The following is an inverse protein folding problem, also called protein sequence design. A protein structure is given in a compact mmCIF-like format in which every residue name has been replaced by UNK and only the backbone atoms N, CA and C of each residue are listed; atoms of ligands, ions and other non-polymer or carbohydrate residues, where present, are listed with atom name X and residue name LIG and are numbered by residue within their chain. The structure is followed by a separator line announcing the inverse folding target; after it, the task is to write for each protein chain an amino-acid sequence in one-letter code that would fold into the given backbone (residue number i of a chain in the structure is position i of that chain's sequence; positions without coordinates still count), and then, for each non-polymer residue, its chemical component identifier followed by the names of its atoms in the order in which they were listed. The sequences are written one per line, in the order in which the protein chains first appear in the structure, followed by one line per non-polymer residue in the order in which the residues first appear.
data_IF_450664326918
#
_entry.id   IF_450664326918
#
_cell.length_a   1.000
_cell.length_b   1.000
_cell.length_c   1.000
_cell.angle_alpha   90.00
_cell.angle_beta   90.00
_cell.angle_gamma   90.00
#
_symmetry.space_group_name_H-M   'P 1'
#
loop_
_entity.id
_entity.type
_entity.pdbx_description
1 polymer ?
#
# COMPACT_ATOMS: atom_id res chain seq x y z
N UNK A 1 -28.00 18.19 -12.97
CA UNK A 1 -27.07 19.75 -13.25
C UNK A 1 -28.02 20.42 -13.09
N UNK A 2 -28.11 21.54 -11.59
CA UNK A 2 -28.77 22.94 -11.61
C UNK A 2 -28.78 23.78 -12.90
N UNK A 3 -30.20 23.80 -13.61
CA UNK A 3 -30.14 25.07 -14.49
C UNK A 3 -31.44 25.41 -13.77
N UNK A 4 -30.71 27.20 -14.17
CA UNK A 4 -31.88 28.14 -14.58
C UNK A 4 -32.43 29.08 -13.04
N UNK A 5 -31.47 29.32 -12.19
CA UNK A 5 -31.36 30.81 -12.10
C UNK A 5 -29.77 31.02 -12.10
N UNK A 6 -29.03 31.77 -12.69
CA UNK A 6 -27.18 31.59 -12.45
C UNK A 6 -27.26 32.67 -11.35
N UNK A 7 -26.91 32.38 -9.95
CA UNK A 7 -26.59 32.67 -8.68
C UNK A 7 -24.65 33.17 -9.42
N UNK A 8 -24.26 34.19 -9.29
CA UNK A 8 -23.14 34.30 -9.74
C UNK A 8 -22.35 34.21 -8.70
N UNK A 9 -20.90 33.90 -8.69
CA UNK A 9 -20.63 34.01 -7.62
C UNK A 9 -19.98 35.23 -6.66
N UNK A 10 -20.12 36.33 -7.47
CA UNK A 10 -20.31 37.62 -6.75
C UNK A 10 -20.89 38.20 -5.64
N UNK A 11 -22.12 37.20 -5.81
CA UNK A 11 -23.28 38.01 -5.04
C UNK A 11 -23.69 36.77 -3.76
N UNK A 12 -21.90 35.89 -3.77
CA UNK A 12 -22.38 35.46 -2.09
C UNK A 12 -21.57 36.67 -1.41
N UNK A 13 -21.45 36.53 -0.11
CA UNK A 13 -21.24 37.17 0.64
C UNK A 13 -19.90 36.22 1.79
N UNK A 14 -20.46 35.40 1.91
CA UNK A 14 -19.79 34.16 2.32
C UNK A 14 -19.75 32.70 1.83
N UNK A 15 -18.94 31.47 2.05
CA UNK A 15 -18.48 30.37 1.24
C UNK A 15 -17.63 29.70 2.39
N UNK A 16 -18.31 28.81 3.26
CA UNK A 16 -18.05 27.85 3.79
C UNK A 16 -17.38 26.49 3.08
N UNK A 17 -16.55 25.96 3.35
CA UNK A 17 -16.13 24.61 2.61
C UNK A 17 -15.81 23.61 3.89
N UNK A 18 -16.46 22.91 3.74
CA UNK A 18 -15.83 21.35 4.42
C UNK A 18 -15.24 21.05 4.09
N UNK A 19 -14.41 20.60 5.05
CA UNK A 19 -12.96 18.87 4.32
C UNK A 19 -12.58 20.48 3.51
N UNK A 20 -12.06 20.92 3.43
CA UNK A 20 -10.81 22.24 3.39
C UNK A 20 -10.06 21.87 2.56
N UNK A 21 -8.86 20.67 3.32
CA UNK A 21 -8.12 20.28 3.26
C UNK A 21 -8.21 19.68 1.73
N UNK A 22 -8.81 19.16 1.27
CA UNK A 22 -9.31 18.91 -0.20
C UNK A 22 -8.80 19.39 -1.58
N UNK A 23 -8.79 21.04 -1.52
CA UNK A 23 -9.00 21.80 -2.12
C UNK A 23 -7.29 22.21 -2.69
N UNK A 24 -7.06 20.74 -3.44
CA UNK A 24 -5.58 20.43 -3.91
C UNK A 24 -6.13 19.65 -5.23
N UNK A 25 -5.41 19.53 -6.29
CA UNK A 25 -5.10 18.92 -7.37
C UNK A 25 -6.51 18.77 -8.49
N UNK A 26 -6.97 17.90 -8.22
CA UNK A 26 -8.08 17.79 -9.37
C UNK A 26 -9.52 17.73 -8.64
N UNK A 27 -9.35 18.60 -7.64
CA UNK A 27 -10.93 18.42 -6.36
C UNK A 27 -11.49 19.11 -7.31
N UNK A 28 -12.88 19.36 -7.35
CA UNK A 28 -14.14 20.40 -7.59
C UNK A 28 -13.80 21.72 -6.98
N UNK A 29 -13.33 21.79 -5.74
CA UNK A 29 -13.29 22.87 -4.91
C UNK A 29 -12.28 23.39 -5.56
N UNK A 30 -11.16 23.43 -5.69
CA UNK A 30 -9.88 24.00 -7.07
C UNK A 30 -10.30 24.54 -7.97
N UNK A 31 -11.38 23.60 -8.69
CA UNK A 31 -11.55 24.22 -10.31
C UNK A 31 -12.71 25.35 -10.12
N UNK A 32 -13.67 25.21 -8.76
CA UNK A 32 -14.53 26.51 -8.64
C UNK A 32 -14.09 27.33 -8.50
N UNK A 33 -12.49 27.41 -7.47
CA UNK A 33 -12.03 29.06 -6.90
C UNK A 33 -11.02 29.59 -8.21
N UNK A 34 -10.34 28.23 -9.30
CA UNK A 34 -9.62 28.78 -10.18
C UNK A 34 -10.55 29.59 -11.72
N UNK A 35 -12.02 28.60 -11.58
CA UNK A 35 -12.67 29.53 -12.29
C UNK A 35 -13.80 30.06 -12.14
N UNK A 36 -13.70 30.97 -10.72
CA UNK A 36 -14.93 32.03 -10.28
C UNK A 36 -14.15 32.63 -9.34
N UNK A 37 -13.69 32.25 -8.41
CA UNK A 37 -12.99 32.51 -7.06
C UNK A 37 -11.72 33.70 -7.71
N UNK A 38 -10.96 33.39 -8.03
CA UNK A 38 -9.78 33.96 -8.60
C UNK A 38 -9.61 35.31 -9.84
N UNK A 39 -10.67 34.87 -10.90
CA UNK A 39 -11.23 35.76 -11.86
C UNK A 39 -11.59 37.07 -11.46
N UNK A 40 -11.99 37.26 -10.39
CA UNK A 40 -12.85 38.40 -9.49
C UNK A 40 -11.99 39.36 -8.69
N UNK A 41 -11.72 40.83 -9.08
CA UNK A 41 -11.05 41.36 -8.51
C UNK A 41 -11.37 41.24 -6.81
N UNK A 42 -10.24 41.21 -6.00
CA UNK A 42 -10.16 41.33 -4.61
C UNK A 42 -11.41 41.75 -3.67
N UNK A 43 -11.90 42.95 -4.21
CA UNK A 43 -13.18 43.83 -3.42
C UNK A 43 -14.01 42.64 -3.99
N UNK A 44 -14.59 42.27 -4.84
CA UNK A 44 -16.15 41.34 -5.32
C UNK A 44 -15.63 40.04 -5.31
N UNK A 45 -14.97 39.29 -4.39
CA UNK A 45 -14.66 37.85 -3.75
C UNK A 45 -15.63 37.77 -2.52
N UNK A 46 -16.40 36.80 -2.74
CA UNK A 46 -17.34 36.03 -1.07
C UNK A 46 -15.85 35.73 -0.28
N UNK A 47 -16.17 36.31 0.67
CA UNK A 47 -15.49 35.47 2.39
C UNK A 47 -14.79 34.23 2.08
N UNK A 48 -14.28 33.75 2.24
CA UNK A 48 -14.25 32.25 2.17
C UNK A 48 -13.67 32.03 3.84
N UNK A 49 -14.64 30.92 4.42
CA UNK A 49 -14.46 30.00 5.30
C UNK A 49 -13.84 28.53 5.16
N UNK A 50 -12.70 28.14 5.45
CA UNK A 50 -12.25 26.78 5.12
C UNK A 50 -12.43 25.77 6.70
N UNK A 51 -13.00 24.87 6.59
CA UNK A 51 -12.83 23.71 7.98
C UNK A 51 -12.48 22.96 7.66
N UNK A 52 -11.66 22.71 8.85
CA UNK A 52 -10.52 20.99 8.31
C UNK A 52 -10.35 20.65 9.55
N UNK A 53 -10.04 19.42 10.28
CA UNK A 53 -9.74 19.23 11.60
C UNK A 53 -8.03 19.04 11.53
N UNK A 54 -7.39 18.38 9.66
CA UNK A 54 -6.19 18.46 9.94
C UNK A 54 -6.11 18.98 8.54
N UNK A 55 -5.13 20.24 8.12
CA UNK A 55 -5.16 21.07 6.63
C UNK A 55 -4.08 20.54 6.12
N UNK A 56 -3.03 19.79 6.92
CA UNK A 56 -1.75 19.40 5.58
C UNK A 56 -1.42 18.24 6.84
N UNK A 57 -0.36 17.03 6.18
CA UNK A 57 -0.03 15.90 6.33
C UNK A 57 1.15 15.45 5.30
N UNK A 58 2.62 15.28 6.00
CA UNK A 58 3.45 14.61 4.93
C UNK A 58 4.74 13.97 5.96
N UNK A 59 5.22 12.82 5.08
CA UNK A 59 6.83 12.55 5.92
C UNK A 59 7.14 13.04 6.31
N UNK A 60 7.72 14.60 5.57
CA UNK A 60 8.67 15.39 6.23
C UNK A 60 7.99 16.48 7.03
N UNK A 61 8.43 17.43 7.54
CA UNK A 61 7.91 19.20 8.24
C UNK A 61 8.17 19.99 6.73
N UNK A 62 8.95 19.72 5.69
CA UNK A 62 8.91 20.96 4.69
C UNK A 62 8.35 20.56 4.01
N UNK A 63 7.92 19.45 3.68
CA UNK A 63 6.95 19.06 2.64
C UNK A 63 5.74 19.33 3.15
N UNK A 64 5.14 18.92 4.41
CA UNK A 64 4.03 19.39 4.99
C UNK A 64 3.62 21.21 5.05
N UNK A 65 4.66 21.54 5.26
CA UNK A 65 4.89 23.38 5.11
C UNK A 65 4.68 23.98 3.70
N UNK A 66 4.90 23.15 2.92
CA UNK A 66 4.89 23.49 1.34
C UNK A 66 3.46 22.73 0.56
N UNK A 67 3.03 22.19 1.39
CA UNK A 67 1.61 21.78 1.14
C UNK A 67 0.42 22.77 1.49
N UNK A 68 0.61 23.02 2.91
CA UNK A 68 0.10 23.71 3.81
C UNK A 68 -0.12 25.45 3.00
N UNK A 69 1.26 25.89 2.19
CA UNK A 69 1.01 27.16 1.65
C UNK A 69 0.73 27.33 0.39
N UNK A 70 0.70 25.99 -0.39
CA UNK A 70 -0.11 25.42 -1.34
C UNK A 70 -1.92 25.56 -1.45
N UNK A 71 -2.01 24.70 -0.19
CA UNK A 71 -3.28 25.09 0.31
C UNK A 71 -4.11 26.49 0.41
N UNK A 72 -3.27 27.43 1.08
CA UNK A 72 -3.78 28.60 2.09
C UNK A 72 -3.56 29.86 0.20
N UNK A 73 -2.83 29.56 -0.69
CA UNK A 73 -2.64 29.87 -1.55
C UNK A 73 -4.08 29.89 -2.31
N UNK A 74 -4.16 28.05 -2.75
CA UNK A 74 -5.53 28.06 -3.60
C UNK A 74 -6.99 28.58 -3.07
N UNK A 75 -7.16 28.42 -1.71
CA UNK A 75 -7.90 29.45 -0.69
C UNK A 75 -8.14 31.31 -1.27
N UNK A 76 -6.94 31.60 -1.91
CA UNK A 76 -7.38 32.93 -2.15
C UNK A 76 -6.13 33.56 -0.70
N UNK A 77 -5.34 33.08 -0.59
CA UNK A 77 -4.03 33.84 0.78
C UNK A 77 -5.30 33.58 1.78
N UNK A 78 -5.75 32.84 2.16
CA UNK A 78 -5.83 32.50 3.53
C UNK A 78 -5.50 32.45 4.75
N UNK A 79 -5.83 32.41 5.84
CA UNK A 79 -4.73 32.80 7.11
C UNK A 79 -5.70 31.44 8.14
N UNK A 80 -4.36 30.99 8.48
CA UNK A 80 -5.76 29.54 9.55
C UNK A 80 -5.48 30.32 10.78
N UNK A 81 -6.67 29.53 10.98
CA UNK A 81 -6.97 30.50 12.55
C UNK A 81 -6.73 28.99 13.81
N UNK A 82 -5.99 28.85 14.69
CA UNK A 82 -6.27 28.06 15.34
C UNK A 82 -6.35 28.52 16.36
N UNK A 83 -6.73 27.41 18.21
CA UNK A 83 -6.94 27.94 18.89
C UNK A 83 -5.67 28.56 20.24
N UNK A 84 -5.43 28.92 20.30
CA UNK A 84 -4.02 29.97 20.87
C UNK A 84 -4.13 30.15 22.42
N UNK A 85 -5.69 30.57 22.84
CA UNK A 85 -5.85 31.34 24.12
C UNK A 85 -6.75 30.39 24.86
N UNK A 86 -7.39 29.07 24.49
CA UNK A 86 -8.42 28.78 24.93
C UNK A 86 -8.41 27.59 25.29
N UNK A 87 -6.80 27.10 25.25
CA UNK A 87 -6.36 25.63 25.11
C UNK A 87 -6.88 24.62 26.33
N UNK A 88 -6.88 24.78 27.30
CA UNK A 88 -7.19 24.55 28.79
C UNK A 88 -8.43 24.07 28.24
N UNK A 89 -9.38 24.94 28.02
CA UNK A 89 -10.94 24.64 27.92
C UNK A 89 -11.21 23.52 26.38
N UNK A 90 -10.40 23.69 25.85
CA UNK A 90 -10.33 22.52 24.42
C UNK A 90 -10.04 20.98 24.83
N UNK A 91 -8.74 21.09 25.61
CA UNK A 91 -8.58 19.88 26.07
C UNK A 91 -9.68 19.10 26.86
N UNK A 92 -10.74 19.77 27.51
CA UNK A 92 -11.83 19.13 28.13
C UNK A 92 -12.42 18.56 27.09
N UNK A 93 -12.62 18.84 25.88
CA UNK A 93 -13.74 18.30 24.42
C UNK A 93 -12.70 17.34 23.48
N UNK A 94 -11.48 17.44 23.69
CA UNK A 94 -10.45 16.44 23.38
C UNK A 94 -11.03 14.52 23.58
N UNK A 95 -10.39 14.07 22.46
CA UNK A 95 -10.58 12.53 22.67
C UNK A 95 -10.12 11.99 23.60
N UNK A 96 -10.12 11.30 24.79
CA UNK A 96 -9.31 10.94 25.72
C UNK A 96 -8.73 9.36 25.50
N UNK A 97 -8.94 8.62 24.08
CA UNK A 97 -8.87 7.50 23.82
C UNK A 97 -7.77 7.40 23.78
N UNK A 98 -6.95 6.12 24.21
CA UNK A 98 -5.54 5.72 24.21
C UNK A 98 -5.95 4.80 23.28
N UNK A 99 -4.65 4.90 22.42
CA UNK A 99 -4.51 3.79 20.81
C UNK A 99 -3.48 2.75 21.84
N UNK A 100 -4.08 1.62 21.73
CA UNK A 100 -3.34 0.48 22.12
C UNK A 100 -3.01 -0.58 21.09
N UNK A 101 -1.72 -0.29 20.91
CA UNK A 101 -1.58 -1.06 19.70
C UNK A 101 -1.10 -2.34 20.16
N UNK A 102 -1.65 -3.43 19.72
CA UNK A 102 -1.60 -4.74 20.13
C UNK A 102 -0.66 -5.52 18.71
N UNK A 103 0.59 -5.85 19.00
CA UNK A 103 1.33 -6.61 17.83
C UNK A 103 0.62 -8.10 18.03
N UNK A 104 0.24 -8.73 16.99
CA UNK A 104 -0.09 -10.22 16.99
C UNK A 104 0.84 -10.40 16.05
N UNK A 105 1.87 -11.81 16.50
CA UNK A 105 3.01 -12.22 16.05
C UNK A 105 2.48 -13.36 14.97
N UNK A 106 3.02 -13.38 14.19
CA UNK A 106 2.72 -14.55 13.12
C UNK A 106 2.63 -16.07 13.87
N UNK A 107 1.77 -16.92 13.02
CA UNK A 107 1.30 -18.33 13.85
C UNK A 107 2.42 -19.14 13.03
N UNK A 108 2.92 -20.17 13.61
CA UNK A 108 3.66 -21.08 12.80
C UNK A 108 3.26 -21.22 11.54
N UNK A 109 2.04 -21.41 11.11
CA UNK A 109 1.46 -21.82 9.83
C UNK A 109 1.78 -20.72 8.68
N UNK A 110 1.72 -18.76 9.44
CA UNK A 110 2.15 -18.35 8.46
C UNK A 110 3.43 -17.99 8.36
N UNK A 111 4.40 -18.04 9.34
CA UNK A 111 5.34 -18.12 9.02
C UNK A 111 6.23 -19.20 8.32
N UNK A 112 5.47 -20.53 8.19
CA UNK A 112 6.20 -21.44 7.25
C UNK A 112 5.76 -21.43 5.99
N UNK A 113 4.74 -20.54 5.78
CA UNK A 113 3.98 -19.81 4.13
C UNK A 113 5.04 -19.11 3.70
N UNK A 114 5.08 -18.33 4.59
CA UNK A 114 5.69 -16.90 4.46
C UNK A 114 7.52 -17.36 3.89
N UNK A 115 7.99 -18.42 4.50
CA UNK A 115 9.21 -18.95 4.09
C UNK A 115 9.07 -19.57 2.53
N UNK A 116 8.19 -20.39 2.68
CA UNK A 116 8.09 -21.29 1.11
C UNK A 116 7.51 -19.74 -0.17
N UNK A 117 6.53 -19.05 -0.08
CA UNK A 117 6.76 -17.60 -0.40
C UNK A 117 8.09 -17.19 -0.82
N UNK A 118 9.18 -16.64 0.19
CA UNK A 118 10.26 -16.40 -0.14
C UNK A 118 11.18 -16.95 -0.52
N UNK A 119 11.39 -18.16 -0.26
CA UNK A 119 11.76 -19.53 -1.41
C UNK A 119 11.92 -19.35 -2.93
N UNK A 120 10.39 -19.39 -3.52
CA UNK A 120 9.40 -19.18 -4.60
C UNK A 120 10.15 -17.67 -5.08
N UNK A 121 10.03 -16.74 -4.34
CA UNK A 121 10.56 -15.29 -4.42
C UNK A 121 12.21 -15.20 -5.59
N UNK A 122 13.09 -15.63 -4.60
CA UNK A 122 14.52 -15.47 -4.17
C UNK A 122 15.01 -16.59 -5.88
N UNK A 123 13.62 -17.91 -6.05
CA UNK A 123 14.55 -18.57 -7.40
C UNK A 123 14.00 -17.80 -8.76
N UNK A 124 12.72 -16.77 -8.45
CA UNK A 124 12.60 -15.85 -9.62
C UNK A 124 13.11 -15.27 -9.78
N UNK A 125 13.68 -14.35 -8.43
CA UNK A 125 14.52 -13.43 -9.07
C UNK A 125 15.79 -13.57 -9.61
N UNK A 126 16.66 -14.84 -9.06
CA UNK A 126 17.65 -15.80 -9.51
C UNK A 126 17.57 -16.11 -11.29
N UNK A 127 16.29 -16.20 -11.62
CA UNK A 127 16.07 -16.27 -13.41
C UNK A 127 15.81 -15.30 -14.10
N UNK A 128 15.45 -14.17 -13.22
CA UNK A 128 15.11 -12.65 -13.87
C UNK A 128 16.32 -11.99 -13.88
N UNK A 129 17.10 -11.96 -12.75
CA UNK A 129 18.67 -11.67 -12.87
C UNK A 129 19.54 -11.89 -13.75
N UNK A 130 19.31 -13.33 -14.16
CA UNK A 130 20.03 -14.17 -15.30
C UNK A 130 19.66 -12.96 -16.74
N UNK A 131 18.52 -12.65 -16.82
CA UNK A 131 18.05 -12.43 -18.22
C UNK A 131 18.05 -10.74 -18.40
N UNK A 132 18.55 -10.07 -17.10
CA UNK A 132 18.37 -8.65 -16.85
C UNK A 132 19.69 -7.73 -16.98
N UNK A 133 19.84 -6.77 -16.78
CA UNK A 133 20.92 -6.12 -16.39
C UNK A 133 21.11 -5.92 -15.39
N UNK A 134 20.25 -6.43 -14.37
CA UNK A 134 20.87 -6.76 -12.59
C UNK A 134 21.93 -8.55 -12.46
N UNK A 135 22.36 -9.11 -13.65
CA UNK A 135 23.33 -10.62 -13.53
C UNK A 135 24.37 -10.32 -12.49
N UNK A 136 24.77 -9.50 -13.22
CA UNK A 136 26.08 -8.88 -11.89
C UNK A 136 26.18 -8.03 -10.85
N UNK A 137 24.94 -7.40 -10.73
CA UNK A 137 24.78 -6.43 -9.77
C UNK A 137 25.00 -6.33 -8.64
N UNK A 138 26.15 -5.63 -7.80
CA UNK A 138 26.58 -5.90 -6.80
C UNK A 138 26.32 -4.75 -5.88
N UNK A 139 25.14 -4.05 -6.14
CA UNK A 139 24.77 -2.99 -5.16
C UNK A 139 23.15 -3.29 -4.48
N UNK A 140 23.43 -2.19 -3.27
CA UNK A 140 22.44 -2.95 -2.69
C UNK A 140 20.72 -2.78 -3.90
N UNK A 141 19.54 -2.89 -3.91
CA UNK A 141 19.09 -4.09 -2.96
C UNK A 141 19.92 -5.58 -3.70
N UNK A 142 19.90 -5.11 -5.18
CA UNK A 142 20.24 -6.63 -5.49
C UNK A 142 21.91 -7.42 -4.85
N UNK A 143 22.74 -6.71 -4.49
CA UNK A 143 24.24 -7.54 -3.46
C UNK A 143 23.12 -8.28 -2.41
N UNK A 144 22.17 -8.53 -1.82
CA UNK A 144 21.34 -9.46 -0.57
C UNK A 144 21.29 -10.95 -1.19
N UNK A 145 21.06 -10.97 -2.81
CA UNK A 145 20.87 -11.73 -3.42
C UNK A 145 21.57 -12.66 -4.42
N UNK A 146 23.28 -11.87 -4.56
CA UNK A 146 23.98 -12.07 -5.48
C UNK A 146 24.45 -13.99 -5.14
N UNK A 147 24.13 -14.34 -4.42
CA UNK A 147 24.45 -16.19 -3.94
C UNK A 147 23.50 -16.94 -4.69
N UNK A 148 22.25 -16.24 -4.70
CA UNK A 148 20.96 -17.02 -5.62
C UNK A 148 21.06 -16.46 -7.20
N UNK A 149 21.77 -15.30 -7.60
CA UNK A 149 22.09 -15.02 -9.24
C UNK A 149 23.34 -16.40 -9.02
N UNK A 150 24.26 -16.15 -8.67
CA UNK A 150 25.84 -16.98 -8.83
C UNK A 150 25.00 -18.65 -8.95
N UNK A 151 24.42 -18.68 -7.87
CA UNK A 151 24.01 -20.55 -7.62
C UNK A 151 22.42 -20.96 -8.68
N UNK A 152 22.06 -20.44 -9.29
CA UNK A 152 20.17 -20.12 -9.46
C UNK A 152 19.58 -21.74 -9.84
N UNK A 153 19.10 -21.63 -8.12
CA UNK A 153 18.00 -23.06 -8.36
C UNK A 153 18.86 -23.78 -7.34
N UNK A 154 19.65 -23.09 -6.56
CA UNK A 154 20.36 -24.20 -5.55
C UNK A 154 19.71 -23.76 -3.85
N UNK A 155 19.09 -25.37 -3.34
CA UNK A 155 18.49 -25.07 -2.39
C UNK A 155 18.80 -24.49 -1.30
N UNK A 156 20.03 -24.46 -1.55
CA UNK A 156 20.75 -24.10 -0.09
C UNK A 156 20.62 -22.89 0.53
N UNK A 157 21.39 -22.32 -0.74
CA UNK A 157 21.64 -20.90 -0.81
C UNK A 157 20.38 -19.82 -0.98
N UNK A 158 18.95 -20.53 -1.76
CA UNK A 158 17.68 -20.49 -1.40
C UNK A 158 17.03 -20.32 -0.30
N UNK A 159 17.52 -21.59 0.28
CA UNK A 159 16.89 -21.29 2.10
C UNK A 159 17.08 -20.99 2.90
N UNK A 160 18.25 -20.57 3.16
CA UNK A 160 19.92 -19.64 3.89
C UNK A 160 18.91 -18.33 3.53
N UNK A 161 18.85 -17.63 2.19
CA UNK A 161 18.50 -16.30 2.16
C UNK A 161 16.89 -16.06 2.70
N UNK A 162 16.35 -17.55 2.31
CA UNK A 162 14.75 -16.68 2.84
C UNK A 162 14.13 -17.02 4.30
N UNK A 163 15.96 -17.57 5.18
CA UNK A 163 15.55 -17.42 6.62
C UNK A 163 16.10 -16.26 7.47
N UNK A 164 17.35 -15.93 6.20
CA UNK A 164 17.50 -14.61 6.42
C UNK A 164 16.62 -13.41 6.44
N UNK A 165 15.91 -13.52 4.94
CA UNK A 165 15.01 -12.59 5.06
C UNK A 165 13.48 -12.46 6.07
N UNK A 166 13.09 -13.52 6.74
CA UNK A 166 12.08 -13.90 7.24
C UNK A 166 12.28 -13.31 8.93
N UNK A 167 13.46 -12.82 9.53
CA UNK A 167 13.68 -12.05 10.83
C UNK A 167 14.39 -10.89 10.05
N UNK A 168 14.58 -10.52 8.72
CA UNK A 168 14.72 -9.17 8.54
C UNK A 168 14.21 -9.06 7.41
N UNK A 169 13.34 -8.28 6.56
CA UNK A 169 12.84 -7.99 5.27
C UNK A 169 13.02 -6.70 4.82
N UNK A 170 13.34 -5.48 5.43
CA UNK A 170 13.91 -4.30 5.13
C UNK A 170 14.49 -4.62 3.61
N UNK A 171 15.46 -5.53 3.81
CA UNK A 171 16.55 -5.54 2.16
C UNK A 171 15.65 -5.97 1.17
N UNK A 172 14.47 -6.08 1.31
CA UNK A 172 13.04 -6.81 0.25
C UNK A 172 11.99 -5.18 -0.03
N UNK A 173 12.44 -4.57 0.65
CA UNK A 173 11.54 -3.23 0.22
C UNK A 173 11.77 -2.49 -0.99
N UNK A 174 12.93 -2.08 -0.99
CA UNK A 174 13.42 -1.28 -2.16
C UNK A 174 13.58 -2.40 -3.59
N UNK A 175 13.79 -3.63 -3.67
CA UNK A 175 13.65 -4.89 -4.45
C UNK A 175 12.38 -4.33 -5.87
N UNK A 176 11.27 -3.64 -5.28
CA UNK A 176 10.31 -3.84 -6.53
C UNK A 176 10.79 -2.62 -7.65
N UNK A 177 11.08 -1.31 -7.08
CA UNK A 177 11.82 -0.51 -8.11
C UNK A 177 13.21 -0.45 -8.84
N UNK A 178 14.06 -1.49 -8.45
CA UNK A 178 15.40 -2.15 -9.06
C UNK A 178 14.51 -3.09 -10.46
N UNK A 179 13.69 -3.74 -10.10
CA UNK A 179 12.65 -5.13 -10.93
C UNK A 179 12.38 -4.52 -11.66
N UNK A 180 11.17 -2.49 -11.32
CA UNK A 180 10.80 -2.56 -12.17
C UNK A 180 11.68 -1.47 -13.33
N UNK A 181 12.82 -0.80 -12.92
CA UNK A 181 14.06 -0.19 -13.68
C UNK A 181 14.87 -1.20 -14.65
N UNK A 182 14.59 -2.82 -14.18
CA UNK A 182 15.72 -3.50 -14.98
C UNK A 182 15.48 -3.80 -16.26
N UNK A 183 16.43 -3.96 -17.00
CA UNK A 183 16.15 -3.86 -18.59
C UNK A 183 16.51 -5.29 -19.23
N UNK A 184 15.95 -5.86 -20.10
CA UNK A 184 15.94 -7.21 -20.76
C UNK A 184 17.78 -7.51 -21.20
N UNK A 185 18.61 -7.98 -21.54
CA UNK A 185 19.68 -8.39 -22.03
C UNK A 185 19.90 -8.97 -23.20
N UNK A 186 18.64 -9.78 -23.45
CA UNK A 186 18.67 -10.59 -24.91
C UNK A 186 16.95 -10.07 -25.61
N UNK A 187 17.53 -9.73 -26.58
CA UNK A 187 16.05 -9.71 -27.38
C UNK A 187 15.49 -11.05 -27.95
N UNK A 188 15.82 -12.46 -27.30
CA UNK A 188 15.23 -13.63 -27.75
C UNK A 188 14.29 -13.97 -26.52
N UNK A 189 14.34 -12.94 -25.71
CA UNK A 189 13.38 -13.70 -24.43
C UNK A 189 12.38 -12.52 -23.41
N UNK A 190 12.70 -11.44 -24.39
CA UNK A 190 12.25 -10.24 -24.20
C UNK A 190 10.41 -10.70 -23.63
N UNK A 191 9.65 -10.97 -24.09
CA UNK A 191 8.52 -11.82 -23.30
C UNK A 191 8.53 -12.39 -21.95
N UNK A 192 9.10 -13.34 -22.09
CA UNK A 192 9.51 -14.56 -20.87
C UNK A 192 9.77 -13.28 -19.69
N UNK A 193 10.90 -12.10 -20.09
CA UNK A 193 11.42 -11.25 -18.90
C UNK A 193 10.22 -10.51 -18.66
N UNK A 194 8.97 -10.31 -19.19
CA UNK A 194 8.32 -8.66 -19.20
C UNK A 194 7.62 -9.76 -17.94
N UNK A 195 7.28 -10.95 -18.50
CA UNK A 195 6.10 -11.57 -17.80
C UNK A 195 6.75 -12.20 -16.33
N UNK A 196 7.97 -12.76 -16.55
CA UNK A 196 8.78 -13.37 -14.65
C UNK A 196 9.00 -11.42 -14.07
N UNK A 197 9.39 -10.20 -14.57
CA UNK A 197 9.29 -8.96 -14.37
C UNK A 197 8.06 -8.81 -13.11
N UNK A 198 6.58 -9.16 -14.40
CA UNK A 198 5.49 -8.59 -13.64
C UNK A 198 4.98 -9.57 -12.60
N UNK A 199 5.49 -11.19 -12.50
CA UNK A 199 5.03 -12.08 -11.87
C UNK A 199 6.46 -11.84 -10.49
N UNK A 200 7.29 -11.62 -10.47
CA UNK A 200 8.00 -11.10 -9.59
C UNK A 200 7.62 -10.15 -8.72
N UNK A 201 7.35 -8.87 -9.11
CA UNK A 201 6.42 -7.56 -8.76
C UNK A 201 5.17 -7.97 -7.71
N UNK A 202 4.12 -8.69 -7.81
CA UNK A 202 3.29 -9.21 -7.63
C UNK A 202 3.39 -9.85 -6.32
N UNK A 203 4.34 -10.78 -6.45
CA UNK A 203 4.68 -11.25 -5.29
C UNK A 203 5.46 -10.58 -4.51
N UNK A 204 6.04 -9.79 -4.30
CA UNK A 204 6.78 -8.93 -3.46
C UNK A 204 6.17 -7.97 -2.85
N UNK A 205 4.64 -7.65 -3.72
CA UNK A 205 3.70 -6.44 -2.88
C UNK A 205 2.93 -7.57 -2.27
N UNK A 206 2.50 -9.25 -2.53
CA UNK A 206 1.92 -9.61 -1.91
C UNK A 206 2.45 -10.20 -0.79
N UNK A 207 3.99 -10.40 -0.35
CA UNK A 207 4.56 -11.29 0.94
C UNK A 207 3.99 -10.45 2.07
N UNK A 208 4.34 -8.87 2.46
CA UNK A 208 3.61 -8.48 3.41
C UNK A 208 2.25 -8.05 3.86
N UNK A 209 1.47 -8.65 2.79
CA UNK A 209 -0.19 -9.53 3.09
C UNK A 209 -0.04 -10.46 3.44
N UNK A 210 0.79 -11.41 4.16
CA UNK A 210 0.80 -12.85 4.83
C UNK A 210 0.24 -12.45 6.14
N UNK A 211 -0.80 -12.82 6.18
CA UNK A 211 -1.63 -12.66 8.30
C UNK A 211 -1.92 -11.45 8.23
N UNK A 212 -1.88 -10.41 7.19
CA UNK A 212 -2.99 -9.02 7.37
C UNK A 212 -3.74 -8.43 6.57
N UNK A 213 -3.91 -9.21 5.15
CA UNK A 213 -4.30 -8.76 4.44
C UNK A 213 -6.04 -9.91 4.13
N UNK A 214 -7.08 -9.44 3.63
CA UNK A 214 -8.27 -10.13 3.23
C UNK A 214 -8.42 -10.99 2.24
N UNK A 215 -7.56 -10.74 0.95
CA UNK A 215 -7.22 -11.22 -0.12
C UNK A 215 -6.33 -11.86 -1.05
N UNK A 216 -5.10 -11.35 -0.13
CA UNK A 216 -3.69 -11.91 -0.98
C UNK A 216 -3.94 -13.52 -0.53
N UNK A 217 -4.58 -14.49 -0.71
CA UNK A 217 -4.76 -15.96 -1.10
C UNK A 217 -5.20 -16.10 -2.35
N UNK A 218 -6.39 -15.16 -2.56
CA UNK A 218 -7.15 -14.91 -3.79
C UNK A 218 -6.10 -14.82 -4.78
N UNK A 219 -5.15 -13.87 -4.62
CA UNK A 219 -4.47 -12.94 -5.24
C UNK A 219 -3.21 -13.97 -6.08
N UNK A 220 -2.40 -14.63 -5.09
CA UNK A 220 -2.12 -15.65 -5.01
C UNK A 220 -2.23 -17.18 -6.27
N UNK A 221 -3.57 -17.06 -5.72
CA UNK A 221 -4.15 -18.45 -6.20
C UNK A 221 -4.64 -18.19 -7.51
N UNK A 222 -4.96 -17.19 -8.24
CA UNK A 222 -4.68 -16.20 -9.30
C UNK A 222 -3.62 -16.08 -10.34
N UNK A 223 -2.61 -15.93 -9.45
CA UNK A 223 -1.21 -15.81 -9.72
C UNK A 223 -0.36 -16.80 -10.21
N UNK A 224 -0.93 -17.93 -9.13
CA UNK A 224 0.05 -19.10 -9.55
C UNK A 224 -0.36 -19.96 -10.49
N UNK A 225 -2.09 -20.13 -10.71
CA UNK A 225 -3.15 -20.75 -11.35
C UNK A 225 -2.36 -21.23 -12.50
N UNK A 226 -2.81 -22.15 -13.11
CA UNK A 226 -2.39 -22.84 -14.47
C UNK A 226 -2.73 -22.07 -15.80
N UNK A 227 -1.56 -21.91 -16.18
CA UNK A 227 -1.86 -20.46 -17.50
C UNK A 227 -0.46 -21.00 -17.92
N UNK A 228 -0.67 -20.40 -19.88
CA UNK A 228 0.51 -20.42 -19.94
C UNK A 228 1.97 -19.72 -19.33
N UNK A 229 1.58 -18.77 -19.16
CA UNK A 229 2.43 -17.76 -18.21
C UNK A 229 3.41 -19.00 -17.31
N UNK A 230 2.16 -19.85 -16.43
CA UNK A 230 2.95 -20.86 -15.53
C UNK A 230 3.58 -21.43 -15.75
N UNK A 231 3.31 -22.50 -17.64
CA UNK A 231 4.22 -23.43 -18.47
C UNK A 231 5.39 -22.58 -18.78
N UNK A 232 5.17 -21.81 -18.72
CA UNK A 232 6.52 -20.95 -19.28
C UNK A 232 7.83 -20.57 -18.22
N UNK A 233 6.91 -20.48 -16.95
CA UNK A 233 7.76 -20.59 -15.84
C UNK A 233 8.20 -21.87 -15.07
N UNK A 234 7.72 -22.95 -15.39
CA UNK A 234 7.85 -24.46 -15.10
C UNK A 234 8.92 -24.39 -16.10
N UNK A 235 8.99 -24.00 -17.16
CA UNK A 235 10.58 -24.50 -18.14
C UNK A 235 11.77 -24.06 -17.62
N UNK A 236 11.52 -22.50 -17.15
CA UNK A 236 12.58 -22.04 -16.09
C UNK A 236 13.00 -22.54 -14.83
N UNK A 237 12.48 -23.56 -14.66
CA UNK A 237 12.58 -24.58 -13.56
C UNK A 237 12.05 -24.03 -11.97
N UNK A 238 10.74 -23.15 -12.72
CA UNK A 238 10.54 -22.90 -11.01
C UNK A 238 9.36 -23.41 -10.76
N UNK A 239 9.15 -23.71 -9.41
CA UNK A 239 8.19 -24.87 -8.79
C UNK A 239 6.81 -24.03 -8.54
N UNK A 240 6.65 -23.49 -9.72
CA UNK A 240 5.27 -22.91 -9.65
C UNK A 240 3.88 -23.70 -9.22
N UNK A 241 4.12 -25.27 -9.47
CA UNK A 241 3.08 -25.78 -8.72
C UNK A 241 2.95 -26.21 -7.31
N UNK A 242 4.37 -26.73 -7.02
CA UNK A 242 4.60 -27.10 -5.56
C UNK A 242 4.21 -25.51 -4.48
N UNK A 243 4.53 -24.37 -5.36
CA UNK A 243 4.26 -23.25 -4.30
C UNK A 243 2.50 -23.13 -4.31
N UNK A 244 2.06 -23.48 -5.74
CA UNK A 244 0.32 -22.85 -5.82
C UNK A 244 -0.32 -23.71 -4.65
N UNK A 245 -0.02 -25.64 -4.42
CA UNK A 245 -0.50 -26.89 -3.61
C UNK A 245 0.18 -25.77 -2.36
N UNK A 246 1.06 -25.07 -2.12
CA UNK A 246 0.96 -24.76 -0.77
C UNK A 246 0.10 -23.52 -0.40
N UNK A 247 -0.34 -22.75 -1.56
CA UNK A 247 -1.22 -21.48 -0.76
C UNK A 247 -2.80 -22.40 -0.77
N UNK A 248 -3.04 -23.23 -1.77
CA UNK A 248 -4.48 -23.64 -1.41
C UNK A 248 -4.35 -24.62 -0.10
N UNK A 249 -3.22 -25.32 0.41
CA UNK A 249 -2.87 -25.68 1.54
C UNK A 249 -3.48 -24.90 2.73
N UNK A 250 -2.23 -23.52 2.88
CA UNK A 250 -2.33 -22.72 3.51
C UNK A 250 -4.10 -22.13 3.61
N UNK A 251 -4.86 -21.45 2.53
CA UNK A 251 -6.08 -21.41 2.67
C UNK A 251 -6.95 -22.69 3.09
N UNK A 252 -6.81 -23.90 3.24
CA UNK A 252 -7.58 -24.74 4.04
C UNK A 252 -7.09 -24.73 5.63
N UNK A 253 -6.04 -24.50 5.52
CA UNK A 253 -5.79 -24.13 7.05
C UNK A 253 -5.97 -22.93 7.69
N UNK A 254 -6.29 -22.16 7.48
CA UNK A 254 -6.64 -20.72 7.71
C UNK A 254 -8.11 -20.57 7.86
N UNK A 255 -9.07 -21.87 7.02
CA UNK A 255 -10.38 -22.17 7.39
C UNK A 255 -10.53 -23.08 8.31
N UNK A 256 -9.61 -23.39 9.20
CA UNK A 256 -9.74 -24.13 10.15
C UNK A 256 -8.94 -23.54 11.20
N UNK A 257 -8.03 -22.91 11.16
CA UNK A 257 -7.42 -22.02 12.42
C UNK A 257 -7.48 -20.91 12.37
N UNK A 258 -8.30 -20.60 13.57
CA UNK A 258 -9.18 -18.81 13.85
C UNK A 258 -7.61 -18.24 14.61
N UNK A 259 -6.59 -18.93 14.28
CA UNK A 259 -5.44 -17.53 14.75
C UNK A 259 -5.18 -17.36 13.77
N UNK A 260 -5.00 -17.61 12.80
CA UNK A 260 -4.67 -17.29 11.26
C UNK A 260 -5.82 -16.00 10.64
N UNK A 261 -5.55 -15.26 10.12
CA UNK A 261 -5.63 -13.96 9.59
C UNK A 261 -6.82 -13.15 10.58
N UNK A 262 -6.61 -13.04 11.61
CA UNK A 262 -7.65 -12.45 12.77
C UNK A 262 -6.94 -11.00 13.40
N UNK A 263 -6.04 -10.35 12.53
CA UNK A 263 -4.57 -9.50 13.20
C UNK A 263 -4.83 -7.98 13.11
N UNK A 264 -5.93 -7.60 12.56
CA UNK A 264 -6.17 -5.72 12.57
C UNK A 264 -7.52 -5.87 13.54
N UNK A 265 -7.69 -5.90 14.68
CA UNK A 265 -8.28 -5.80 15.88
C UNK A 265 -7.98 -4.38 16.37
N UNK A 266 -8.50 -3.17 15.69
CA UNK A 266 -8.40 -1.98 16.82
C UNK A 266 -9.67 -2.22 17.69
N UNK A 267 -8.93 -1.88 18.63
CA UNK A 267 -9.78 -1.69 20.25
C UNK A 267 -9.86 -0.90 20.56
N UNK A 268 -10.82 0.06 20.20
CA UNK A 268 -11.61 1.17 20.58
C UNK A 268 -12.08 0.81 22.24
N UNK A 269 -11.19 1.40 23.30
CA UNK A 269 -11.53 1.75 24.57
C UNK A 269 -12.09 2.45 24.81
N UNK A 270 -13.24 2.77 24.94
CA UNK A 270 -14.35 3.24 25.53
C UNK A 270 -14.88 3.34 27.14
N UNK A 271 -14.12 4.06 28.02
CA UNK A 271 -14.67 3.71 29.55
C UNK A 271 -15.14 2.32 29.73
N UNK A 272 -14.60 1.67 30.25
CA UNK A 272 -14.49 0.36 30.65
C UNK A 272 -15.31 -0.93 29.38
N UNK A 273 -15.55 -0.51 28.60
CA UNK A 273 -16.09 -1.21 27.44
C UNK A 273 -14.81 -2.08 26.69
N UNK A 274 -15.11 -2.87 25.79
CA UNK A 274 -13.99 -3.72 25.29
C UNK A 274 -14.96 -3.98 23.90
N UNK A 275 -14.33 -3.25 22.53
CA UNK A 275 -15.49 -3.44 21.39
C UNK A 275 -14.83 -4.96 20.58
N UNK A 276 -14.91 -5.97 20.12
CA UNK A 276 -14.35 -6.83 19.46
C UNK A 276 -14.91 -6.19 17.87
N UNK A 277 -13.84 -6.13 17.26
CA UNK A 277 -13.98 -5.88 15.93
C UNK A 277 -13.54 -6.99 15.10
N UNK A 278 -14.50 -7.78 15.31
CA UNK A 278 -14.14 -9.70 14.71
C UNK A 278 -14.31 -9.16 13.18
N UNK A 279 -13.00 -9.14 12.42
CA UNK A 279 -12.95 -9.40 10.51
C UNK A 279 -13.52 -10.22 9.94
N UNK A 280 -14.60 -9.82 9.44
CA UNK A 280 -15.16 -10.66 8.81
C UNK A 280 -14.74 -12.39 8.18
N UNK A 281 -15.55 -12.61 8.49
CA UNK A 281 -15.01 -14.05 7.22
C UNK A 281 -16.24 -14.14 5.89
N UNK A 282 -15.18 -13.46 4.87
CA UNK A 282 -15.49 -13.33 3.91
C UNK A 282 -15.42 -14.74 3.09
N UNK A 283 -15.93 -16.01 3.15
CA UNK A 283 -16.19 -17.38 2.89
C UNK A 283 -17.57 -17.84 2.90
N UNK A 284 -18.34 -17.37 3.20
CA UNK A 284 -19.85 -18.23 3.07
C UNK A 284 -20.54 -17.04 2.34
N UNK A 285 -20.71 -17.55 0.87
CA UNK A 285 -22.02 -17.69 -0.05
C UNK A 285 -21.96 -18.09 -1.28
N UNK A 286 -21.86 -19.70 -1.65
CA UNK A 286 -22.47 -19.77 -3.64
C UNK A 286 -22.91 -20.75 -3.39
N UNK A 287 -23.56 -21.35 -2.86
CA UNK A 287 -24.96 -22.54 -3.03
C UNK A 287 -26.22 -22.29 -2.41
N UNK A 288 -27.12 -21.24 -3.15
CA UNK A 288 -28.21 -21.59 -4.00
C UNK A 288 -28.12 -22.95 -4.89
#
# INVERSE_FOLDING_TARGET
MLQRELIRWEEFSLIVLDEVHHCNKLHPYLKLFNSHHHTLIPESRPKILGLTASPAGKSTVSETYQMLQGLLKNLGGAKIAVVEREEEDLKGFESSAEIHAINVPLSSKEIQFRRHLLEYIILCYSRFAQMSSLKNSLTAPCSYLVDAVRYPGDRQVTTSLAERFLKDDEPLADLTGVIIAASCSTKDNTQTFTFLQLHLVKLLLTLPEVGTGANFVEELDKTLSPSDNVKEFEKLGLPCRELHEKVLQFAADGNKDLTMFSKLIEVWVFHGFYFRVKCLNLLQDSRG
#
